data_IF_586624975903
#
_entry.id   IF_586624975903
#
_cell.length_a   1.000
_cell.length_b   1.000
_cell.length_c   1.000
_cell.angle_alpha   90.00
_cell.angle_beta   90.00
_cell.angle_gamma   90.00
#
_symmetry.space_group_name_H-M   'P 1'
#
loop_
_entity.id
_entity.type
_entity.pdbx_description
1 polymer ?
#
# COMPACT_ATOMS: atom_id res chain seq x y z
N UNK A 1 3.56 -39.83 44.62
CA UNK A 1 4.47 -38.00 44.89
C UNK A 1 3.48 -37.85 43.97
N UNK A 2 2.98 -37.01 44.10
CA UNK A 2 2.18 -35.78 43.42
C UNK A 2 2.89 -35.07 42.48
N UNK A 3 3.14 -34.80 41.15
CA UNK A 3 3.82 -33.67 41.03
C UNK A 3 2.83 -32.62 40.27
N UNK A 4 2.92 -31.45 41.05
CA UNK A 4 2.24 -30.04 40.65
C UNK A 4 2.88 -29.48 39.50
N UNK A 5 1.87 -29.45 38.83
CA UNK A 5 2.82 -28.48 37.57
C UNK A 5 2.27 -27.18 38.34
N UNK A 6 2.97 -26.15 38.05
CA UNK A 6 2.49 -24.74 37.99
C UNK A 6 2.55 -24.23 36.92
N UNK A 7 1.18 -23.73 36.92
CA UNK A 7 0.78 -22.95 35.87
C UNK A 7 1.00 -21.64 36.26
N UNK A 8 2.45 -21.20 35.68
CA UNK A 8 2.30 -19.59 35.66
C UNK A 8 1.96 -18.95 34.44
N UNK A 9 0.89 -18.78 34.59
CA UNK A 9 -0.24 -17.75 33.39
C UNK A 9 0.87 -16.79 33.85
N UNK A 10 1.72 -15.87 32.46
CA UNK A 10 1.66 -14.73 32.12
C UNK A 10 0.95 -14.39 31.49
N UNK A 11 -0.16 -12.93 32.17
CA UNK A 11 -0.86 -11.94 31.88
C UNK A 11 0.20 -11.37 31.08
N UNK A 12 0.27 -11.28 29.83
CA UNK A 12 0.92 -10.12 29.24
C UNK A 12 0.28 -9.03 28.99
N UNK A 13 -0.01 -8.02 29.71
CA UNK A 13 -0.46 -6.80 29.57
C UNK A 13 -0.01 -6.12 27.89
N UNK A 14 -1.02 -5.94 27.11
CA UNK A 14 -1.13 -5.28 25.95
C UNK A 14 -0.18 -3.92 26.54
N UNK A 15 0.55 -3.35 26.68
CA UNK A 15 1.71 -2.54 26.73
C UNK A 15 1.48 -2.56 24.86
N UNK A 16 0.64 -1.45 25.04
CA UNK A 16 0.71 -0.77 23.22
C UNK A 16 2.07 0.36 23.38
N UNK A 17 2.81 -0.30 22.94
CA UNK A 17 3.78 0.59 22.71
C UNK A 17 3.71 0.95 20.98
N UNK A 18 3.88 2.47 21.41
CA UNK A 18 3.61 3.41 20.32
C UNK A 18 4.80 2.91 19.33
N UNK A 19 5.33 3.52 18.33
CA UNK A 19 5.83 3.38 16.87
C UNK A 19 7.55 2.96 17.54
N UNK A 20 8.03 1.42 16.99
CA UNK A 20 9.27 1.18 17.72
C UNK A 20 10.41 1.32 17.36
N UNK A 21 10.30 2.21 15.96
CA UNK A 21 11.89 2.50 16.05
C UNK A 21 11.81 3.90 16.23
N UNK A 22 13.07 4.28 16.68
CA UNK A 22 13.52 5.26 17.09
C UNK A 22 13.98 6.33 15.88
N UNK A 23 13.93 7.74 15.95
CA UNK A 23 14.63 8.55 15.40
C UNK A 23 15.95 7.92 14.46
N UNK A 24 16.17 7.87 15.23
CA UNK A 24 17.77 7.14 14.43
C UNK A 24 17.79 5.82 13.81
N UNK A 25 16.80 5.32 13.99
CA UNK A 25 16.96 3.44 13.22
C UNK A 25 16.06 4.43 11.78
N UNK A 26 15.14 5.19 11.75
CA UNK A 26 14.15 5.80 10.76
C UNK A 26 15.42 6.16 9.86
N UNK A 27 16.44 7.62 10.35
CA UNK A 27 17.52 7.58 9.69
C UNK A 27 18.58 6.59 8.94
N UNK A 28 18.95 6.14 9.86
CA UNK A 28 19.88 5.02 9.01
C UNK A 28 19.15 3.71 8.05
N UNK A 29 17.50 3.88 8.30
CA UNK A 29 16.83 2.60 7.19
C UNK A 29 16.71 3.74 5.72
N UNK A 30 16.77 5.44 6.10
CA UNK A 30 16.49 5.98 5.17
C UNK A 30 17.65 6.33 4.12
N UNK A 31 19.04 6.03 4.66
CA UNK A 31 20.25 5.93 4.65
C UNK A 31 20.24 5.21 3.26
N UNK A 32 19.91 4.69 3.24
CA UNK A 32 20.17 3.82 2.02
C UNK A 32 19.42 4.27 0.31
N UNK A 33 20.48 3.78 -0.42
CA UNK A 33 20.44 4.66 -1.90
C UNK A 33 20.27 3.44 -2.92
N UNK A 34 20.92 2.27 -2.72
CA UNK A 34 20.50 0.84 -3.64
C UNK A 34 19.04 0.85 -3.55
N UNK A 35 19.20 -0.46 -4.57
CA UNK A 35 17.60 -1.23 -4.56
C UNK A 35 16.97 -1.21 -3.81
N UNK A 36 17.61 -1.82 -2.53
CA UNK A 36 16.60 -1.71 -1.23
C UNK A 36 16.39 -0.67 -0.53
N UNK A 37 16.54 0.47 -0.85
CA UNK A 37 15.89 1.83 -0.63
C UNK A 37 14.40 1.98 -0.06
N UNK A 38 13.57 1.49 -1.33
CA UNK A 38 12.21 1.16 -0.88
C UNK A 38 12.11 -0.05 -0.03
N UNK A 39 12.37 -0.68 0.41
CA UNK A 39 12.30 -1.91 1.04
C UNK A 39 12.47 -1.53 2.80
N UNK A 40 14.27 -0.80 2.45
CA UNK A 40 13.87 -0.30 4.03
C UNK A 40 12.76 0.57 4.03
N UNK A 41 12.26 1.43 3.49
CA UNK A 41 11.37 2.50 3.92
C UNK A 41 9.97 1.94 3.99
N UNK A 42 9.68 1.14 3.42
CA UNK A 42 8.38 0.23 3.52
C UNK A 42 8.55 -0.45 5.23
N UNK A 43 9.60 -0.94 5.34
CA UNK A 43 9.88 -1.40 7.16
C UNK A 43 9.50 -0.51 8.52
N UNK A 44 9.84 0.99 7.84
CA UNK A 44 9.40 2.40 8.71
C UNK A 44 7.85 2.55 8.56
N UNK A 45 7.43 2.44 7.45
CA UNK A 45 6.10 2.57 7.35
C UNK A 45 5.01 1.47 7.99
N UNK A 46 5.49 0.09 8.02
CA UNK A 46 4.90 -0.95 8.89
C UNK A 46 4.92 -0.92 10.23
N UNK A 47 5.80 0.16 10.84
CA UNK A 47 5.91 0.19 12.44
C UNK A 47 4.99 1.58 12.54
N UNK A 48 5.14 2.22 11.75
CA UNK A 48 4.07 3.17 11.88
C UNK A 48 2.75 2.83 11.73
N UNK A 49 2.39 1.95 11.14
CA UNK A 49 1.20 1.06 10.83
C UNK A 49 0.49 0.20 11.82
N UNK A 50 1.43 -0.50 12.43
CA UNK A 50 1.07 -1.55 13.50
C UNK A 50 0.68 -1.05 14.49
N UNK A 51 2.18 -0.37 15.34
CA UNK A 51 2.07 0.33 16.28
C UNK A 51 2.07 2.21 16.37
N UNK A 52 0.84 2.17 15.53
CA UNK A 52 0.20 3.57 15.94
C UNK A 52 -0.06 4.60 17.33
N UNK A 53 0.91 5.37 17.26
CA UNK A 53 0.97 6.47 18.42
C UNK A 53 1.03 7.74 18.16
N UNK A 54 -0.10 8.46 18.17
CA UNK A 54 0.04 9.92 17.73
C UNK A 54 1.15 10.60 18.59
N UNK A 55 0.98 10.25 19.47
CA UNK A 55 2.56 11.30 20.51
C UNK A 55 3.46 11.11 20.09
N UNK A 56 3.91 9.25 19.72
CA UNK A 56 5.43 8.69 19.46
C UNK A 56 5.54 9.44 17.82
N UNK A 57 4.34 9.75 17.16
CA UNK A 57 4.69 9.97 15.77
C UNK A 57 4.73 11.28 15.67
N UNK A 58 4.68 12.13 16.65
CA UNK A 58 4.52 13.56 15.94
C UNK A 58 5.87 14.06 16.93
N UNK A 59 6.93 13.41 18.10
CA UNK A 59 7.71 13.17 18.80
C UNK A 59 9.12 13.23 17.93
N UNK A 60 8.91 11.87 16.97
CA UNK A 60 9.67 11.35 15.63
C UNK A 60 10.02 12.70 14.20
N UNK A 61 8.74 13.18 14.27
CA UNK A 61 8.80 14.14 13.19
C UNK A 61 9.39 16.00 13.85
N UNK A 62 9.10 15.82 15.21
CA UNK A 62 9.90 16.65 15.75
C UNK A 62 11.28 16.55 15.96
N UNK A 63 11.64 15.38 15.97
CA UNK A 63 13.33 15.42 16.49
C UNK A 63 13.80 14.76 14.73
N UNK A 64 12.91 14.43 13.87
CA UNK A 64 13.84 14.66 12.30
C UNK A 64 14.01 16.22 11.97
N UNK A 65 12.85 16.78 12.29
CA UNK A 65 13.13 18.08 11.11
C UNK A 65 14.24 19.16 12.48
N UNK A 66 14.24 18.98 13.43
CA UNK A 66 15.27 19.65 14.56
C UNK A 66 16.81 18.98 13.67
N UNK A 67 16.80 17.63 13.63
CA UNK A 67 18.10 17.19 13.16
C UNK A 67 18.51 17.92 11.71
N UNK A 68 17.40 18.00 10.92
CA UNK A 68 17.71 18.65 9.12
C UNK A 68 17.75 19.97 9.56
N UNK A 69 17.53 20.84 10.40
CA UNK A 69 17.76 22.15 10.76
C UNK A 69 19.14 22.86 10.72
N UNK A 70 19.57 21.45 11.38
CA UNK A 70 21.26 21.02 11.52
C UNK A 70 22.05 20.89 10.72
N UNK A 71 21.62 19.96 10.09
CA UNK A 71 22.12 18.93 8.66
C UNK A 71 21.44 18.74 7.38
N UNK A 72 21.72 19.28 6.45
CA UNK A 72 21.54 19.71 5.37
C UNK A 72 21.44 18.08 4.41
N UNK A 73 20.28 17.56 4.36
CA UNK A 73 20.13 15.88 3.66
C UNK A 73 18.61 15.84 2.97
N UNK A 74 18.72 16.25 1.60
CA UNK A 74 17.67 16.20 0.72
C UNK A 74 17.10 14.81 0.86
N UNK A 75 17.79 13.79 0.45
CA UNK A 75 17.22 12.34 0.92
C UNK A 75 16.27 12.37 1.97
N UNK A 76 16.85 12.53 3.48
CA UNK A 76 16.04 12.26 4.64
C UNK A 76 15.20 13.01 4.75
N UNK A 77 15.37 14.33 4.02
CA UNK A 77 13.58 15.75 4.44
C UNK A 77 12.70 14.86 3.41
N UNK A 78 13.44 14.39 1.91
CA UNK A 78 12.02 13.98 1.29
C UNK A 78 11.63 12.94 1.91
N UNK A 79 12.07 11.57 2.86
CA UNK A 79 11.82 10.21 3.78
C UNK A 79 11.23 11.07 4.81
N UNK A 80 11.56 12.03 5.40
CA UNK A 80 10.40 12.65 6.54
C UNK A 80 9.59 13.26 6.17
N UNK A 81 8.89 13.72 5.05
CA UNK A 81 7.63 14.56 4.09
C UNK A 81 7.16 13.29 4.11
N UNK A 82 7.78 11.97 3.10
CA UNK A 82 6.83 10.70 3.09
C UNK A 82 6.34 10.11 4.39
N UNK A 83 6.97 10.29 5.44
CA UNK A 83 6.49 9.47 6.64
C UNK A 83 5.84 10.67 7.50
N UNK A 84 5.91 11.76 7.17
CA UNK A 84 4.73 12.66 7.70
C UNK A 84 3.23 12.44 7.21
N UNK A 85 3.47 12.59 5.55
CA UNK A 85 2.35 11.84 4.90
C UNK A 85 1.15 10.55 5.09
N UNK A 86 2.33 9.69 4.76
CA UNK A 86 2.24 8.37 5.87
C UNK A 86 1.19 8.33 6.90
N UNK A 87 1.73 9.03 8.00
CA UNK A 87 1.23 9.36 9.47
C UNK A 87 0.01 9.83 9.22
N UNK A 88 -0.03 10.95 8.76
CA UNK A 88 -1.74 11.87 8.05
C UNK A 88 -2.83 10.86 7.56
N UNK A 89 -2.26 9.85 6.77
CA UNK A 89 -3.39 8.84 6.32
C UNK A 89 -3.74 7.72 7.53
N UNK A 90 -2.46 7.54 8.29
CA UNK A 90 -2.90 6.37 8.95
C UNK A 90 -3.89 6.71 10.46
N UNK A 91 -3.48 7.99 10.92
CA UNK A 91 -4.26 8.58 11.76
C UNK A 91 -5.23 9.39 11.21
N UNK A 92 -6.09 9.59 9.52
CA UNK A 92 -7.02 10.23 9.77
C UNK A 92 -6.77 11.47 9.80
N UNK A 93 -5.83 12.29 9.76
CA UNK A 93 -5.17 13.70 9.69
C UNK A 93 -5.34 14.12 8.79
N UNK A 94 -6.28 15.35 8.27
CA UNK A 94 -6.26 16.23 6.48
C UNK A 94 -5.31 16.32 6.16
N UNK A 95 -5.16 16.23 4.78
CA UNK A 95 -3.76 16.68 4.23
C UNK A 95 -3.60 18.77 4.06
N UNK A 96 -2.52 19.08 4.30
CA UNK A 96 -2.93 20.39 4.42
C UNK A 96 -1.97 21.25 2.51
N UNK A 97 -1.77 22.28 2.56
CA UNK A 97 -1.37 22.61 0.94
C UNK A 97 -0.09 22.67 1.42
N UNK A 98 0.47 22.63 2.56
CA UNK A 98 1.69 22.34 2.91
C UNK A 98 2.28 20.63 2.63
N UNK A 99 1.70 19.49 2.39
CA UNK A 99 1.79 18.86 2.23
C UNK A 99 2.04 18.45 0.59
N UNK A 100 1.13 18.85 -0.11
CA UNK A 100 1.09 18.55 -1.44
C UNK A 100 2.55 19.82 -1.99
N UNK A 101 2.54 20.41 -1.21
CA UNK A 101 3.83 21.11 -1.74
C UNK A 101 5.41 20.82 -1.42
N UNK A 102 5.36 19.77 -0.44
CA UNK A 102 6.35 19.06 0.29
C UNK A 102 6.39 17.73 -0.90
N UNK A 103 5.65 17.23 -1.66
CA UNK A 103 4.92 15.85 -2.26
C UNK A 103 6.27 16.52 -3.39
N UNK A 104 5.49 17.59 -4.40
CA UNK A 104 6.11 18.51 -5.39
C UNK A 104 7.36 18.63 -5.37
N UNK A 105 7.94 19.13 -4.02
CA UNK A 105 9.28 19.66 -4.13
C UNK A 105 10.55 18.66 -3.93
N UNK A 106 9.65 17.61 -3.52
CA UNK A 106 10.50 16.30 -3.36
C UNK A 106 10.60 15.67 -4.73
N UNK A 107 9.98 15.31 -5.61
CA UNK A 107 9.64 15.04 -6.78
C UNK A 107 11.18 15.57 -7.31
N UNK A 108 10.81 17.24 -7.45
CA UNK A 108 11.77 18.18 -8.16
C UNK A 108 13.46 18.02 -7.63
N UNK A 109 13.27 17.54 -6.47
CA UNK A 109 14.64 17.57 -5.96
C UNK A 109 15.15 15.72 -6.05
N UNK A 110 13.91 14.38 -5.98
CA UNK A 110 14.21 13.38 -6.41
C UNK A 110 15.18 13.26 -8.20
N UNK A 111 14.52 13.78 -8.75
CA UNK A 111 14.54 13.94 -10.13
C UNK A 111 16.12 14.66 -10.79
N UNK A 112 16.66 15.90 -9.48
CA UNK A 112 17.65 16.49 -9.43
C UNK A 112 19.16 15.74 -9.03
N UNK A 113 18.63 14.58 -7.81
CA UNK A 113 19.49 13.89 -7.25
C UNK A 113 19.72 12.60 -8.30
N UNK A 114 18.73 12.31 -9.73
CA UNK A 114 18.78 10.93 -10.45
C UNK A 114 18.36 9.93 -9.50
N UNK A 115 17.43 10.42 -8.43
CA UNK A 115 16.82 9.11 -7.66
C UNK A 115 15.67 8.71 -7.79
N UNK A 116 15.74 7.59 -9.21
CA UNK A 116 14.40 6.93 -9.82
C UNK A 116 13.08 6.23 -8.77
N UNK A 117 13.85 5.45 -8.08
CA UNK A 117 13.11 4.77 -6.76
C UNK A 117 12.42 5.76 -5.77
N UNK A 118 12.96 6.66 -5.34
CA UNK A 118 12.47 7.71 -4.42
C UNK A 118 12.02 8.68 -5.40
N UNK A 119 11.93 9.05 -6.51
CA UNK A 119 10.62 9.89 -7.22
C UNK A 119 9.65 8.82 -7.82
N UNK A 120 10.04 7.71 -7.82
CA UNK A 120 8.61 6.79 -8.19
C UNK A 120 7.89 6.76 -6.52
N UNK A 121 8.06 6.53 -5.30
CA UNK A 121 7.49 6.31 -4.43
C UNK A 121 6.61 8.16 -4.16
N UNK A 122 7.27 9.08 -4.48
CA UNK A 122 6.54 10.26 -4.20
C UNK A 122 5.61 10.78 -5.44
N UNK A 123 5.48 9.83 -6.78
CA UNK A 123 4.41 9.83 -7.65
C UNK A 123 3.66 8.95 -7.39
N UNK A 124 3.86 7.93 -6.79
CA UNK A 124 2.51 6.67 -5.89
C UNK A 124 2.08 7.42 -4.92
N UNK A 125 2.42 8.16 -4.29
CA UNK A 125 1.96 9.16 -2.98
C UNK A 125 0.77 9.98 -3.19
N UNK A 126 1.33 10.78 -4.07
CA UNK A 126 1.00 12.32 -4.47
C UNK A 126 -0.77 12.28 -4.81
N UNK A 127 -1.08 11.02 -5.36
CA UNK A 127 -2.84 11.08 -5.94
C UNK A 127 -3.48 11.03 -4.23
N UNK A 128 -2.97 10.17 -3.22
CA UNK A 128 -3.62 10.61 -1.91
C UNK A 128 -4.08 11.87 -1.59
N UNK A 129 -3.53 13.17 -2.28
CA UNK A 129 -3.63 14.19 -1.88
C UNK A 129 -4.47 15.17 -2.75
N UNK A 130 -4.67 14.62 -3.97
CA UNK A 130 -5.26 15.13 -4.66
C UNK A 130 -6.81 14.94 -5.70
N UNK A 131 -7.36 15.53 -6.30
CA UNK A 131 -8.57 14.74 -6.74
C UNK A 131 -8.58 13.53 -7.82
N UNK A 132 -9.55 12.66 -7.58
CA UNK A 132 -9.85 11.31 -8.44
C UNK A 132 -9.46 11.56 -9.40
N UNK A 133 -9.68 12.76 -10.43
CA UNK A 133 -9.51 12.70 -11.98
C UNK A 133 -8.52 13.20 -12.14
N UNK A 134 -7.41 13.81 -11.36
CA UNK A 134 -6.33 14.05 -12.20
C UNK A 134 -5.21 13.71 -11.48
N UNK A 135 -5.23 12.22 -11.45
CA UNK A 135 -4.61 11.15 -10.86
C UNK A 135 -3.98 10.19 -11.87
N UNK A 136 -4.02 10.21 -12.30
CA UNK A 136 -3.82 9.34 -13.83
C UNK A 136 -2.27 9.27 -14.03
N UNK A 137 -1.62 10.61 -13.99
CA UNK A 137 -0.16 10.58 -15.10
C UNK A 137 0.15 10.28 -13.90
N UNK A 138 0.51 10.58 -12.56
CA UNK A 138 1.13 10.45 -11.45
C UNK A 138 1.37 9.17 -11.16
N UNK A 139 0.48 8.31 -11.25
CA UNK A 139 0.12 7.19 -11.09
C UNK A 139 0.89 6.01 -12.11
N UNK A 140 1.08 6.66 -13.80
CA UNK A 140 1.47 5.76 -14.73
C UNK A 140 2.47 6.30 -14.79
N UNK A 141 3.32 7.35 -14.29
CA UNK A 141 4.76 7.68 -13.92
C UNK A 141 5.36 6.64 -13.22
N UNK A 142 4.66 6.92 -11.87
CA UNK A 142 5.34 5.45 -10.91
C UNK A 142 5.18 4.22 -11.55
N UNK A 143 4.54 3.35 -12.21
CA UNK A 143 4.51 2.86 -12.59
C UNK A 143 5.28 2.32 -13.72
N UNK A 144 5.55 3.41 -14.06
CA UNK A 144 6.57 3.60 -15.56
C UNK A 144 8.12 3.24 -15.24
N UNK A 145 8.37 3.86 -13.90
CA UNK A 145 9.64 4.21 -13.31
C UNK A 145 10.13 2.74 -12.41
N UNK A 146 8.58 2.40 -11.58
CA UNK A 146 9.11 1.11 -11.38
C UNK A 146 9.11 0.34 -12.40
N UNK A 147 8.46 -0.46 -13.50
CA UNK A 147 8.68 -1.21 -14.20
C UNK A 147 10.44 -0.73 -14.94
N UNK A 148 10.83 0.29 -14.94
CA UNK A 148 12.03 0.60 -15.41
C UNK A 148 12.78 0.01 -14.46
N UNK A 149 12.77 -0.06 -13.11
CA UNK A 149 13.76 -0.57 -12.22
C UNK A 149 13.46 -1.66 -11.84
N UNK A 150 12.21 -2.48 -12.29
CA UNK A 150 12.47 -3.33 -11.69
C UNK A 150 11.78 -3.48 -10.64
N UNK A 151 10.37 -4.68 -11.20
CA UNK A 151 9.28 -4.19 -9.76
C UNK A 151 9.63 -5.32 -8.40
N UNK A 152 10.19 -6.11 -8.17
CA UNK A 152 10.91 -6.80 -7.34
C UNK A 152 11.56 -6.36 -6.21
N UNK A 153 11.89 -4.73 -6.21
CA UNK A 153 12.39 -3.76 -5.65
C UNK A 153 11.04 -3.09 -4.84
N UNK A 154 10.28 -3.29 -5.55
CA UNK A 154 8.58 -2.42 -5.06
C UNK A 154 7.51 -3.47 -4.37
N UNK A 155 7.66 -4.08 -2.95
CA UNK A 155 7.48 -4.86 -2.32
C UNK A 155 5.68 -4.78 -2.47
N UNK A 156 4.97 -3.59 -2.70
CA UNK A 156 3.97 -3.19 -2.70
C UNK A 156 3.47 -2.61 -4.10
N UNK A 157 3.97 -2.83 -5.35
CA UNK A 157 3.81 -2.56 -6.91
C UNK A 157 2.58 -3.22 -6.79
N UNK A 158 2.17 -4.41 -6.39
CA UNK A 158 1.10 -5.16 -6.93
C UNK A 158 -0.33 -4.23 -6.26
N UNK A 159 -0.05 -3.69 -4.86
CA UNK A 159 -1.18 -2.80 -4.83
C UNK A 159 -1.58 -2.01 -5.65
N UNK A 160 -0.52 -0.99 -6.11
CA UNK A 160 -0.59 0.06 -6.98
C UNK A 160 -1.37 0.13 -7.98
N UNK A 161 -1.34 -1.68 -8.90
CA UNK A 161 -1.75 -1.92 -9.64
C UNK A 161 -3.46 -2.28 -9.38
N UNK A 162 -3.41 -2.62 -8.13
CA UNK A 162 -4.89 -2.98 -7.77
C UNK A 162 -5.87 -1.63 -7.60
N UNK A 163 -5.13 -0.84 -7.06
CA UNK A 163 -5.82 0.49 -7.00
C UNK A 163 -6.05 1.17 -8.33
N UNK A 164 -5.19 0.90 -9.32
CA UNK A 164 -5.39 1.49 -10.31
C UNK A 164 -6.00 0.65 -11.59
N UNK A 165 -6.21 -0.30 -11.29
CA UNK A 165 -7.52 -1.49 -12.00
C UNK A 165 -8.91 -1.06 -11.72
N UNK A 166 -9.02 -1.05 -10.28
CA UNK A 166 -10.18 -0.25 -9.43
C UNK A 166 -10.73 1.30 -10.19
N UNK A 167 -9.40 2.06 -10.35
CA UNK A 167 -9.86 3.75 -10.97
C UNK A 167 -10.11 3.43 -11.57
N UNK A 168 -9.66 2.60 -12.86
CA UNK A 168 -10.25 2.49 -14.21
C UNK A 168 -11.31 2.27 -14.53
N UNK A 169 -11.72 1.21 -13.64
CA UNK A 169 -13.27 0.41 -13.70
C UNK A 169 -14.50 2.06 -13.46
N UNK A 170 -13.77 2.53 -12.67
CA UNK A 170 -14.72 3.52 -12.03
C UNK A 170 -15.21 4.69 -13.60
N UNK A 171 -13.80 5.29 -13.45
CA UNK A 171 -13.99 6.23 -15.23
C UNK A 171 -14.50 5.44 -16.42
N UNK A 172 -14.85 4.16 -16.42
CA UNK A 172 -15.08 3.21 -17.78
C UNK A 172 -13.96 3.15 -18.50
N UNK A 173 -13.05 2.90 -18.18
CA UNK A 173 -12.19 2.32 -18.80
C UNK A 173 -11.34 0.98 -19.03
N UNK A 174 -12.80 0.12 -19.17
CA UNK A 174 -12.93 -1.26 -18.58
C UNK A 174 -11.82 -2.08 -19.27
N UNK A 175 -10.90 -1.92 -20.24
CA UNK A 175 -10.03 -2.61 -21.29
C UNK A 175 -8.61 -2.34 -19.75
N UNK A 176 -8.45 -1.08 -19.83
CA UNK A 176 -7.10 -0.57 -18.41
C UNK A 176 -7.71 -1.49 -17.14
N UNK A 177 -8.71 -1.44 -16.93
CA UNK A 177 -8.85 -1.82 -15.84
C UNK A 177 -8.34 -3.72 -15.82
N UNK A 178 -8.74 -4.32 -16.15
CA UNK A 178 -8.71 -5.93 -16.88
C UNK A 178 -7.21 -5.47 -16.94
N UNK A 179 -6.43 -4.92 -18.19
CA UNK A 179 -4.87 -5.11 -17.98
C UNK A 179 -3.97 -5.10 -16.59
N UNK A 180 -4.57 -4.21 -15.82
CA UNK A 180 -4.19 -3.73 -14.95
C UNK A 180 -4.04 -4.52 -13.72
N UNK A 181 -5.75 -5.40 -13.44
CA UNK A 181 -6.35 -6.24 -12.78
C UNK A 181 -5.42 -7.65 -13.43
N UNK A 182 -5.56 -8.05 -14.11
CA UNK A 182 -4.48 -9.39 -14.41
C UNK A 182 -2.88 -9.05 -14.13
N UNK A 183 -2.47 -8.43 -14.09
CA UNK A 183 -0.90 -8.02 -14.18
C UNK A 183 -0.64 -7.84 -12.56
N UNK A 184 -2.01 -7.58 -11.41
CA UNK A 184 -2.04 -7.01 -10.47
C UNK A 184 -2.32 -8.80 -9.75
N UNK A 185 -3.43 -9.88 -10.51
CA UNK A 185 -3.76 -11.02 -9.95
C UNK A 185 -2.29 -12.09 -10.25
N UNK A 186 -1.72 -11.77 -11.25
CA UNK A 186 -0.52 -12.44 -11.47
C UNK A 186 0.76 -12.55 -10.24
N UNK A 187 0.97 -11.29 -9.95
CA UNK A 187 1.61 -10.82 -9.12
C UNK A 187 1.37 -10.62 -7.85
N UNK A 188 0.04 -11.74 -7.28
CA UNK A 188 -0.79 -12.45 -6.07
C UNK A 188 -0.51 -13.61 -6.51
N UNK A 189 -0.15 -14.43 -7.87
CA UNK A 189 0.07 -15.81 -7.47
C UNK A 189 0.46 -16.37 -6.67
N UNK A 190 1.75 -16.25 -5.89
CA UNK A 190 2.88 -16.35 -5.22
C UNK A 190 2.93 -16.13 -3.87
N UNK A 191 1.45 -15.35 -3.63
CA UNK A 191 1.59 -14.83 -2.41
C UNK A 191 0.25 -15.71 -1.51
N UNK A 192 1.33 -15.86 -0.04
CA UNK A 192 0.00 -16.37 0.20
C UNK A 192 -0.65 -15.89 1.40
N UNK A 193 -1.31 -16.22 2.62
CA UNK A 193 -2.21 -15.00 3.80
C UNK A 193 -3.59 -14.58 3.28
N UNK A 194 -4.03 -14.06 4.14
CA UNK A 194 -5.61 -13.35 4.56
C UNK A 194 -5.45 -12.46 3.35
N UNK A 195 -4.56 -11.30 3.92
CA UNK A 195 -4.54 -9.90 2.85
C UNK A 195 -4.16 -10.51 1.68
N UNK A 196 -3.28 -11.33 1.10
CA UNK A 196 -3.40 -11.99 -0.13
C UNK A 196 -4.46 -12.07 -0.65
N UNK A 197 -4.97 -13.18 0.15
CA UNK A 197 -6.20 -13.94 -0.46
C UNK A 197 -7.82 -12.90 -0.80
N UNK A 198 -7.40 -12.21 0.03
CA UNK A 198 -8.67 -10.53 0.30
C UNK A 198 -8.47 -10.25 -0.76
N UNK A 199 -7.31 -9.48 -1.37
CA UNK A 199 -7.15 -8.76 -2.83
C UNK A 199 -7.31 -9.68 -3.62
N UNK A 200 -7.10 -10.63 -3.83
CA UNK A 200 -6.98 -11.65 -4.92
C UNK A 200 -8.52 -11.81 -5.57
N UNK A 201 -9.65 -12.08 -4.66
CA UNK A 201 -11.18 -11.91 -5.11
C UNK A 201 -11.45 -10.71 -5.00
N UNK A 202 -10.86 -9.24 -4.57
CA UNK A 202 -11.33 -8.49 -4.19
C UNK A 202 -10.93 -7.91 -6.36
N UNK A 203 -9.85 -8.52 -6.81
CA UNK A 203 -9.44 -8.29 -8.53
C UNK A 203 -10.14 -8.78 -9.19
N UNK A 204 -10.23 -10.17 -8.78
CA UNK A 204 -11.32 -10.79 -9.49
C UNK A 204 -12.60 -10.66 -10.10
N UNK A 205 -12.86 -9.68 -8.83
CA UNK A 205 -14.67 -9.05 -9.12
C UNK A 205 -14.31 -8.38 -9.94
N UNK A 206 -13.14 -7.19 -10.10
CA UNK A 206 -13.42 -5.74 -10.97
C UNK A 206 -12.76 -6.51 -12.37
N UNK A 207 -11.87 -7.31 -12.25
CA UNK A 207 -12.04 -7.86 -13.86
C UNK A 207 -12.77 -8.40 -14.34
N UNK A 208 -13.78 -9.20 -13.55
CA UNK A 208 -15.25 -9.88 -13.96
C UNK A 208 -16.09 -8.84 -14.26
N UNK A 209 -16.41 -8.19 -13.42
CA UNK A 209 -17.43 -7.07 -13.51
C UNK A 209 -17.07 -5.95 -14.92
N UNK A 210 -15.51 -5.71 -15.35
CA UNK A 210 -15.15 -5.26 -16.12
C UNK A 210 -15.35 -5.96 -17.59
N UNK A 211 -15.32 -7.33 -17.77
CA UNK A 211 -15.69 -8.00 -18.97
C UNK A 211 -17.28 -8.08 -18.90
N UNK A 212 -18.11 -8.15 -18.19
CA UNK A 212 -18.87 -7.84 -17.91
C UNK A 212 -19.66 -6.11 -18.56
N UNK A 213 -19.36 -5.35 -18.55
CA UNK A 213 -19.23 -3.67 -19.02
C UNK A 213 -18.76 -3.96 -20.40
N UNK A 214 -17.94 -5.04 -21.20
CA UNK A 214 -18.00 -5.31 -22.19
C UNK A 214 -18.43 -6.46 -22.96
N UNK A 215 -19.59 -6.98 -22.53
CA UNK A 215 -20.54 -7.86 -23.16
C UNK A 215 -19.50 -9.06 -23.40
N UNK A 216 -18.60 -9.46 -22.33
CA UNK A 216 -17.95 -11.35 -22.41
C UNK A 216 -18.45 -12.21 -21.31
N UNK A 217 -18.98 -12.77 -21.72
CA UNK A 217 -19.91 -13.66 -20.93
C UNK A 217 -18.77 -14.73 -20.52
N UNK A 218 -18.25 -15.38 -21.69
CA UNK A 218 -16.95 -16.37 -21.13
C UNK A 218 -16.23 -15.86 -20.07
N UNK A 219 -15.44 -14.85 -20.13
CA UNK A 219 -14.49 -13.97 -19.41
C UNK A 219 -15.18 -14.05 -18.30
N UNK A 220 -16.27 -13.57 -18.01
CA UNK A 220 -17.39 -13.27 -16.78
C UNK A 220 -17.01 -14.30 -16.31
N UNK A 221 -18.19 -15.55 -16.65
CA UNK A 221 -17.84 -17.08 -16.26
C UNK A 221 -16.59 -17.27 -16.29
N UNK A 222 -15.36 -17.21 -16.06
CA UNK A 222 -14.26 -17.73 -16.40
C UNK A 222 -13.77 -16.99 -14.58
N UNK A 223 -13.83 -15.71 -14.70
CA UNK A 223 -13.40 -14.49 -13.58
C UNK A 223 -14.12 -14.88 -12.25
N UNK A 224 -15.66 -15.25 -12.18
CA UNK A 224 -16.39 -15.51 -11.49
C UNK A 224 -16.24 -16.97 -10.84
N UNK A 225 -16.09 -17.87 -11.62
CA UNK A 225 -15.34 -19.74 -11.22
C UNK A 225 -14.42 -19.24 -9.97
N UNK A 226 -13.34 -18.49 -10.55
CA UNK A 226 -11.81 -18.28 -9.70
C UNK A 226 -12.31 -17.20 -8.71
N UNK A 227 -13.21 -16.65 -8.72
CA UNK A 227 -13.14 -15.60 -7.52
C UNK A 227 -14.16 -16.53 -6.21
N UNK A 228 -14.89 -17.66 -6.74
CA UNK A 228 -15.96 -18.23 -5.87
C UNK A 228 -14.47 -20.00 -5.04
N UNK A 229 -13.27 -20.09 -6.20
CA UNK A 229 -12.31 -20.85 -5.92
C UNK A 229 -11.76 -20.38 -5.01
N UNK A 230 -11.76 -19.27 -4.99
CA UNK A 230 -10.47 -18.39 -3.55
C UNK A 230 -11.85 -17.78 -2.49
N UNK A 231 -12.95 -17.62 -2.61
CA UNK A 231 -13.95 -17.14 -1.65
C UNK A 231 -13.91 -18.92 -0.48
N UNK A 232 -14.32 -19.68 -0.75
CA UNK A 232 -13.82 -21.24 -0.18
C UNK A 232 -12.77 -20.99 0.54
N UNK A 233 -11.61 -20.62 0.62
CA UNK A 233 -10.50 -20.60 1.14
C UNK A 233 -10.74 -20.05 2.64
N UNK A 234 -11.29 -18.46 2.37
CA UNK A 234 -11.51 -17.79 4.16
C UNK A 234 -11.69 -18.33 4.60
N UNK A 235 -11.05 -18.39 6.24
CA UNK A 235 -11.46 -18.65 7.69
C UNK A 235 -12.75 -17.62 8.09
N UNK A 236 -13.23 -16.74 7.91
CA UNK A 236 -13.93 -16.03 8.27
C UNK A 236 -15.32 -16.29 7.62
N UNK A 237 -16.49 -16.80 7.91
CA UNK A 237 -17.43 -17.40 7.33
C UNK A 237 -18.13 -16.38 6.95
N UNK A 238 -17.92 -14.76 7.36
CA UNK A 238 -18.86 -13.50 7.08
C UNK A 238 -18.20 -13.48 5.36
N UNK A 239 -17.12 -13.21 5.64
CA UNK A 239 -16.00 -13.10 4.49
C UNK A 239 -16.48 -13.93 3.03
N UNK A 240 -16.54 -15.05 3.62
CA UNK A 240 -17.06 -16.19 2.66
C UNK A 240 -18.61 -16.22 2.16
N UNK A 241 -19.44 -16.32 2.66
CA UNK A 241 -20.76 -15.44 2.59
C UNK A 241 -20.49 -14.49 1.74
N UNK A 242 -20.11 -13.76 1.98
CA UNK A 242 -19.91 -12.18 1.11
C UNK A 242 -19.27 -12.46 -0.32
N UNK A 243 -18.53 -13.15 -0.37
CA UNK A 243 -17.79 -13.34 -1.94
C UNK A 243 -18.14 -14.44 -2.68
N UNK A 244 -18.94 -15.34 -2.08
CA UNK A 244 -19.54 -16.63 -2.45
C UNK A 244 -20.89 -15.58 -3.22
N UNK A 245 -21.79 -14.88 -2.02
CA UNK A 245 -22.87 -14.06 -3.24
C UNK A 245 -22.63 -13.36 -4.30
N UNK A 246 -21.23 -12.83 -4.33
CA UNK A 246 -20.75 -11.87 -5.13
C UNK A 246 -20.98 -13.09 -6.66
N UNK A 247 -19.98 -14.24 -6.17
CA UNK A 247 -19.66 -14.90 -7.13
C UNK A 247 -20.78 -15.36 -8.40
N UNK A 248 -22.25 -15.63 -7.21
CA UNK A 248 -23.26 -16.22 -7.94
C UNK A 248 -24.52 -15.13 -8.43
N UNK A 249 -23.75 -13.58 -7.98
CA UNK A 249 -24.65 -12.35 -8.66
C UNK A 249 -25.52 -12.00 -7.79
N UNK A 250 -25.49 -12.50 -6.69
CA UNK A 250 -26.64 -12.26 -5.66
C UNK A 250 -26.33 -10.70 -4.90
N UNK A 251 -24.91 -10.48 -4.80
CA UNK A 251 -24.60 -9.32 -4.17
C UNK A 251 -23.83 -9.27 -5.28
N UNK A 252 -23.46 -7.34 -5.12
CA UNK A 252 -22.37 -6.19 -5.78
C UNK A 252 -21.84 -5.35 -5.05
N UNK A 253 -20.61 -5.60 -5.29
CA UNK A 253 -19.58 -4.87 -4.84
C UNK A 253 -18.37 -3.79 -5.82
N UNK A 254 -19.12 -4.27 -7.41
CA UNK A 254 -18.40 -3.46 -8.38
C UNK A 254 -19.42 -3.14 -9.36
#
# INVERSE_FOLDING_TARGET
MKLTALITGLLLSLMSFGQKLTTKQLMQLWSASDTSQTTKAEITYADLKQNKDLKTFNRRLFELYTYLSHHANNRLLIRTWIYEVLGKSEFKINFSATDKLHMQKGQKMAGLMEDDQLLSELFSLYPRMSSPYDNSYYTLRSLEIQRRIGMEHFPLFYLRLINFSISMYHVGEYKAAIDYGKNALELLENRGGEDALQRRVLQLDYVGASYKQLDKPDSVNYYYRQLQKYALQFKDSILKQIWLGIAKGVWVIA
#
